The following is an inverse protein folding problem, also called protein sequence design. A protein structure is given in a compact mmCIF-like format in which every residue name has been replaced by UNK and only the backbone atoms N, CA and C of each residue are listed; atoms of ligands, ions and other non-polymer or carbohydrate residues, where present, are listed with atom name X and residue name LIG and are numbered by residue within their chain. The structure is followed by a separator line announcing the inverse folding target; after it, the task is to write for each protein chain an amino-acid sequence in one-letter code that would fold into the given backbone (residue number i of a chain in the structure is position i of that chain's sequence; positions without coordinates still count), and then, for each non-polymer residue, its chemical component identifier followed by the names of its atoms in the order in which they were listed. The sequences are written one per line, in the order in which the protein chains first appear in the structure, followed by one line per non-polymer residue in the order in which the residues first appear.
data_IF_589256864482
#
_entry.id   IF_589256864482
#
_cell.length_a   1.000
_cell.length_b   1.000
_cell.length_c   1.000
_cell.angle_alpha   90.00
_cell.angle_beta   90.00
_cell.angle_gamma   90.00
#
_symmetry.space_group_name_H-M   'P 1'
#
loop_
_entity.id
_entity.type
_entity.pdbx_description
1 polymer ?
#
# COMPACT_ATOMS: atom_id res chain seq x y z
N UNK A 1 5.56 -6.11 -6.81
CA UNK A 1 6.64 -7.54 -7.03
C UNK A 1 6.71 -7.97 -5.14
N UNK A 2 6.25 -9.47 -5.55
CA UNK A 2 6.60 -10.04 -4.01
C UNK A 2 7.56 -9.77 -3.25
N UNK A 3 8.98 -9.84 -3.65
CA UNK A 3 10.33 -9.39 -3.39
C UNK A 3 10.35 -8.21 -2.35
N UNK A 4 9.49 -7.23 -3.32
CA UNK A 4 9.37 -5.92 -2.40
C UNK A 4 8.91 -5.79 -1.13
N UNK A 5 7.86 -6.48 -0.81
CA UNK A 5 6.74 -6.38 0.01
C UNK A 5 7.26 -6.16 1.47
N UNK A 6 8.86 -6.83 1.55
CA UNK A 6 9.44 -6.22 2.81
C UNK A 6 10.26 -5.02 2.77
N UNK A 7 10.32 -4.30 2.29
CA UNK A 7 10.94 -3.11 1.77
C UNK A 7 9.72 -2.38 1.96
N UNK A 8 8.74 -2.61 1.50
CA UNK A 8 7.47 -1.88 1.56
C UNK A 8 6.76 -1.19 2.70
N UNK A 9 6.52 -2.43 3.39
CA UNK A 9 6.42 -2.57 5.04
C UNK A 9 7.25 -2.30 5.92
N UNK A 10 8.58 -2.21 5.98
CA UNK A 10 9.61 -0.88 6.85
C UNK A 10 9.33 -0.07 6.32
N UNK A 11 9.35 0.49 5.34
CA UNK A 11 9.22 2.18 4.56
C UNK A 11 8.00 2.68 5.08
N UNK A 12 6.81 1.84 5.06
CA UNK A 12 5.42 2.33 5.61
C UNK A 12 5.56 2.14 7.02
N UNK A 13 6.03 1.17 8.17
CA UNK A 13 6.43 1.07 9.57
C UNK A 13 7.18 1.71 10.17
N UNK A 14 8.14 2.74 9.56
CA UNK A 14 9.46 3.86 9.55
C UNK A 14 8.17 5.10 9.89
N UNK A 15 7.77 5.46 8.45
CA UNK A 15 6.49 6.53 8.85
C UNK A 15 5.80 6.30 9.52
N UNK A 16 4.87 5.07 10.38
CA UNK A 16 4.73 5.16 11.28
C UNK A 16 2.74 4.54 10.84
N UNK A 17 2.83 3.98 9.45
CA UNK A 17 1.85 3.07 9.13
C UNK A 17 2.14 1.48 9.54
N UNK A 18 1.30 1.06 10.44
CA UNK A 18 1.01 0.15 11.57
C UNK A 18 0.49 -0.75 11.25
N UNK A 19 -0.74 -0.55 10.77
CA UNK A 19 -2.34 -1.62 9.62
C UNK A 19 -2.00 -1.76 8.74
N UNK A 20 -0.98 -3.30 8.23
CA UNK A 20 -1.11 -3.57 6.58
C UNK A 20 -1.56 -4.95 6.98
N UNK A 21 -2.43 -5.30 6.00
CA UNK A 21 -3.63 -6.57 5.27
C UNK A 21 -2.05 -7.02 4.22
N UNK A 22 -1.84 -8.17 3.82
CA UNK A 22 -0.95 -8.81 2.64
C UNK A 22 -1.88 -10.05 2.25
N UNK A 23 -1.98 -10.16 1.01
CA UNK A 23 -2.30 -11.75 0.43
C UNK A 23 -1.19 -11.77 -0.79
N UNK A 24 -1.20 -13.19 -0.79
CA UNK A 24 -0.47 -13.47 -2.32
C UNK A 24 -1.54 -13.76 -3.44
N UNK A 25 -1.22 -13.28 -4.69
CA UNK A 25 -1.93 -13.13 -5.79
C UNK A 25 -1.59 -13.31 -6.61
N UNK A 26 -2.26 -13.82 -8.17
CA UNK A 26 -1.88 -13.61 -9.47
C UNK A 26 -2.43 -12.62 -10.60
N UNK A 27 -1.81 -11.99 -11.31
CA UNK A 27 -2.09 -11.23 -11.93
C UNK A 27 -1.33 -11.05 -13.77
N UNK A 28 -2.02 -10.05 -14.61
CA UNK A 28 -1.46 -9.57 -15.61
C UNK A 28 -1.83 -8.31 -15.54
N UNK A 29 -0.93 -7.71 -16.38
CA UNK A 29 -0.62 -6.36 -16.87
C UNK A 29 -0.47 -6.04 -18.46
N UNK A 30 -1.33 -6.41 -18.98
CA UNK A 30 -1.38 -6.34 -20.39
C UNK A 30 -1.35 -5.35 -21.46
N UNK A 31 -0.07 -4.45 -21.65
CA UNK A 31 0.55 -3.29 -22.16
C UNK A 31 0.51 -3.28 -23.73
N UNK A 32 -0.34 -4.02 -24.52
CA UNK A 32 -0.04 -3.79 -26.29
C UNK A 32 0.84 -4.06 -26.11
N UNK A 33 1.69 -5.37 -26.52
CA UNK A 33 2.65 -6.35 -27.29
C UNK A 33 4.06 -6.37 -26.35
N UNK A 34 3.79 -5.53 -25.23
CA UNK A 34 5.21 -5.28 -24.49
C UNK A 34 5.21 -6.86 -23.29
N UNK A 35 6.25 -7.69 -23.21
CA UNK A 35 6.35 -8.96 -22.26
C UNK A 35 6.80 -8.61 -21.07
N UNK A 36 5.72 -8.67 -20.03
CA UNK A 36 6.60 -8.62 -18.55
C UNK A 36 7.36 -9.59 -18.48
N UNK A 37 8.88 -9.15 -18.04
CA UNK A 37 10.25 -9.58 -17.45
C UNK A 37 10.02 -10.27 -16.06
N UNK A 38 9.44 -11.74 -15.52
CA UNK A 38 10.01 -12.48 -14.61
C UNK A 38 10.97 -13.58 -14.35
N UNK A 39 11.45 -13.05 -13.72
CA UNK A 39 12.82 -13.84 -13.83
C UNK A 39 13.69 -14.21 -14.92
N UNK A 40 13.98 -13.56 -16.03
CA UNK A 40 14.71 -13.71 -16.98
C UNK A 40 13.83 -14.35 -18.10
N UNK A 41 12.44 -14.67 -18.16
CA UNK A 41 11.42 -15.07 -18.90
C UNK A 41 10.86 -14.10 -19.08
N UNK A 42 10.52 -13.92 -20.85
CA UNK A 42 9.21 -13.04 -21.33
C UNK A 42 8.10 -14.23 -21.05
N UNK A 43 6.76 -13.79 -20.65
CA UNK A 43 5.13 -13.87 -20.45
C UNK A 43 4.98 -13.83 -21.57
N UNK A 44 4.01 -14.50 -22.07
CA UNK A 44 2.60 -13.65 -23.19
C UNK A 44 1.94 -12.90 -22.11
N UNK A 45 1.01 -12.45 -22.92
CA UNK A 45 -0.01 -11.16 -22.17
C UNK A 45 -1.06 -11.66 -21.46
N UNK A 46 -1.42 -12.70 -21.45
CA UNK A 46 -2.49 -13.67 -20.48
C UNK A 46 -1.67 -14.55 -19.53
N UNK A 47 -0.52 -14.27 -19.48
CA UNK A 47 0.12 -15.58 -18.13
C UNK A 47 0.11 -14.68 -16.88
N UNK A 48 -0.51 -15.00 -16.37
CA UNK A 48 -0.67 -15.07 -14.47
C UNK A 48 0.77 -15.12 -13.86
N UNK A 49 1.36 -13.91 -13.51
CA UNK A 49 2.57 -13.87 -12.55
C UNK A 49 2.11 -13.69 -11.27
N UNK A 50 2.87 -14.47 -10.29
CA UNK A 50 2.73 -14.12 -9.39
C UNK A 50 2.99 -12.74 -8.55
N UNK A 51 2.33 -11.96 -7.79
CA UNK A 51 1.94 -10.81 -7.33
C UNK A 51 1.92 -10.46 -5.44
N UNK A 52 1.89 -9.83 -4.79
CA UNK A 52 0.97 -9.51 -3.85
C UNK A 52 0.52 -8.15 -3.60
N UNK A 53 -0.86 -8.30 -3.62
CA UNK A 53 -1.60 -7.55 -3.02
C UNK A 53 -1.71 -7.02 -1.16
N UNK A 54 -1.47 -5.57 -1.16
CA UNK A 54 -1.06 -4.90 -0.17
C UNK A 54 -2.68 -4.07 0.33
N UNK A 55 -3.28 -4.45 1.14
CA UNK A 55 -4.39 -3.48 1.74
C UNK A 55 -3.92 -2.36 2.87
N UNK A 56 -4.62 -1.83 2.75
CA UNK A 56 -3.75 -0.45 3.99
C UNK A 56 -4.64 0.58 4.18
N UNK A 57 -6.05 0.67 5.17
CA UNK A 57 -6.55 1.64 5.63
C UNK A 57 -6.04 3.04 5.99
N UNK A 58 -6.54 3.86 5.80
CA UNK A 58 -5.77 5.18 6.86
C UNK A 58 -6.48 6.58 6.11
N UNK A 59 -6.40 6.82 7.34
CA UNK A 59 -7.37 8.45 7.52
C UNK A 59 -6.77 9.35 5.84
N UNK A 60 -8.02 10.39 5.61
CA UNK A 60 -8.02 10.43 3.98
C UNK A 60 -6.46 11.85 3.47
N UNK A 61 -6.12 12.01 5.03
CA UNK A 61 -4.97 13.19 5.45
C UNK A 61 -3.78 12.56 5.18
N UNK A 62 -3.51 11.11 5.30
CA UNK A 62 -2.43 10.01 4.84
C UNK A 62 -2.25 9.87 3.81
N UNK A 63 -3.13 9.61 2.74
CA UNK A 63 -3.33 8.93 0.89
C UNK A 63 -2.43 9.11 0.85
N UNK A 64 -2.10 10.70 0.13
CA UNK A 64 -0.99 10.91 -0.06
C UNK A 64 0.61 10.67 0.31
N UNK A 65 0.95 10.81 1.05
CA UNK A 65 2.60 10.37 1.99
C UNK A 65 2.44 8.78 1.99
N UNK A 66 0.91 7.63 2.22
CA UNK A 66 1.51 6.47 1.68
C UNK A 66 1.84 6.06 0.37
N UNK A 67 0.78 6.74 -0.82
CA UNK A 67 0.97 6.33 -2.32
C UNK A 67 2.73 6.67 -2.01
N UNK A 68 3.03 7.89 -1.85
CA UNK A 68 4.81 8.41 -2.45
C UNK A 68 5.57 7.23 -1.52
N UNK A 69 5.50 7.15 -0.50
CA UNK A 69 5.89 5.57 0.44
C UNK A 69 6.49 4.57 -0.37
N UNK A 70 5.41 3.87 -0.75
CA UNK A 70 4.93 2.74 -1.89
C UNK A 70 5.97 2.66 -2.51
N UNK A 71 5.65 3.67 -3.41
CA UNK A 71 6.29 4.26 -5.10
C UNK A 71 7.81 4.29 -5.01
N UNK A 72 8.41 4.83 -3.53
CA UNK A 72 9.50 4.75 -3.36
C UNK A 72 10.19 3.59 -2.74
N UNK A 73 9.67 2.80 -2.38
CA UNK A 73 9.75 1.43 -2.04
C UNK A 73 10.01 0.44 -2.87
N UNK A 74 8.92 0.20 -3.98
CA UNK A 74 8.38 -0.79 -4.67
C UNK A 74 9.02 -0.31 -5.73
N UNK A 75 9.26 0.41 -6.63
CA UNK A 75 9.42 0.95 -8.12
C UNK A 75 10.87 0.39 -7.99
N UNK A 76 10.97 -0.27 -9.81
CA UNK A 76 12.00 -0.83 -9.85
C UNK A 76 12.53 0.16 -11.63
N UNK A 77 11.06 0.85 -12.52
CA UNK A 77 11.37 1.59 -13.11
C UNK A 77 10.85 0.41 -14.41
N UNK A 78 10.47 -0.94 -14.13
CA UNK A 78 10.17 -2.24 -15.10
C UNK A 78 8.66 -2.29 -15.01
N UNK A 79 8.36 -2.59 -16.26
CA UNK A 79 7.20 -2.43 -16.89
C UNK A 79 6.55 -4.01 -14.95
N UNK A 80 5.16 -3.83 -14.73
CA UNK A 80 5.22 -4.93 -14.20
C UNK A 80 5.45 -4.31 -12.63
N UNK A 81 5.96 -3.31 -12.23
CA UNK A 81 6.18 -2.79 -10.74
C UNK A 81 4.82 -2.63 -9.97
N UNK A 82 3.77 -2.43 -10.18
CA UNK A 82 2.16 -2.88 -10.12
C UNK A 82 1.27 -1.64 -10.48
N UNK A 83 0.10 -1.35 -9.94
CA UNK A 83 -0.90 -0.44 -9.71
C UNK A 83 -1.03 -0.26 -7.93
N UNK A 84 -1.62 0.82 -7.81
CA UNK A 84 -2.35 1.32 -6.29
C UNK A 84 -3.62 1.66 -7.04
N UNK A 85 -4.59 1.37 -6.31
CA UNK A 85 -5.90 1.39 -6.59
C UNK A 85 -6.31 2.23 -5.27
N UNK A 86 -7.43 3.09 -5.20
CA UNK A 86 -7.68 4.11 -4.37
C UNK A 86 -9.45 3.48 -4.03
N UNK A 87 -9.65 3.57 -3.04
CA UNK A 87 -11.06 2.38 -2.43
C UNK A 87 -11.62 3.29 -1.04
N UNK A 88 -12.82 3.85 -1.57
CA UNK A 88 -12.83 4.93 -0.39
C UNK A 88 -13.68 3.47 0.47
N UNK A 89 -13.11 3.90 1.78
CA UNK A 89 -14.01 3.13 3.37
C UNK A 89 -14.54 3.87 3.77
N UNK A 90 -15.95 3.32 4.30
CA UNK A 90 -17.41 3.84 4.90
C UNK A 90 -16.60 4.04 6.77
N UNK A 91 -15.96 2.98 6.86
CA UNK A 91 -16.38 2.98 8.68
C UNK A 91 -15.19 1.98 8.76
N UNK A 92 -14.90 2.25 9.67
CA UNK A 92 -13.18 1.22 10.57
C UNK A 92 -13.72 0.94 11.71
N UNK A 93 -13.92 -0.29 12.24
CA UNK A 93 -14.03 -0.72 13.48
C UNK A 93 -13.26 -1.71 13.89
N UNK A 94 -12.50 -1.47 15.32
CA UNK A 94 -11.86 -2.33 16.33
C UNK A 94 -12.53 -3.17 17.27
N UNK A 95 -12.28 -4.56 16.48
CA UNK A 95 -13.20 -5.24 17.26
C UNK A 95 -12.83 -5.60 18.70
N UNK A 96 -11.92 -5.59 19.09
CA UNK A 96 -11.41 -5.68 20.51
C UNK A 96 -12.07 -4.07 21.69
N UNK A 97 -12.09 -3.19 21.14
CA UNK A 97 -12.66 -2.14 21.75
C UNK A 97 -13.85 -1.37 21.53
N UNK A 98 -14.75 -1.99 20.32
CA UNK A 98 -15.89 -1.10 19.51
C UNK A 98 -15.57 0.10 19.07
N UNK A 99 -14.04 0.58 19.48
CA UNK A 99 -14.17 2.15 18.61
C UNK A 99 -14.33 1.90 17.28
N UNK A 100 -14.68 3.11 16.73
CA UNK A 100 -15.01 3.16 15.23
C UNK A 100 -14.54 4.73 14.59
N UNK A 101 -14.54 4.96 13.63
CA UNK A 101 -14.20 5.94 12.81
C UNK A 101 -12.58 5.87 12.69
N UNK A 102 -12.05 7.20 12.70
CA UNK A 102 -10.75 7.91 13.28
C UNK A 102 -10.22 7.12 14.55
N UNK A 103 -11.14 6.70 15.49
CA UNK A 103 -10.79 6.08 16.96
C UNK A 103 -9.92 4.51 16.81
N UNK A 104 -10.59 3.99 15.97
CA UNK A 104 -10.87 2.93 15.13
C UNK A 104 -9.30 2.73 14.34
N UNK A 105 -8.90 3.64 13.56
CA UNK A 105 -7.85 3.69 12.74
C UNK A 105 -6.29 3.96 13.12
N UNK A 106 -6.55 4.46 14.17
CA UNK A 106 -6.08 5.55 14.73
C UNK A 106 -4.88 4.70 15.56
N UNK A 107 -3.42 4.52 15.11
CA UNK A 107 -2.45 2.89 15.94
C UNK A 107 -1.56 3.99 16.70
N UNK A 108 -1.43 3.66 18.12
CA UNK A 108 -0.79 3.97 19.11
C UNK A 108 0.89 4.49 18.56
N UNK A 109 1.50 5.40 18.51
CA UNK A 109 2.83 5.92 17.48
C UNK A 109 2.80 5.84 16.32
N UNK A 110 1.67 6.05 16.03
CA UNK A 110 1.63 6.14 14.29
C UNK A 110 1.87 7.57 13.93
N UNK A 111 1.57 7.68 12.60
CA UNK A 111 2.08 9.13 11.43
C UNK A 111 1.10 10.18 11.98
N UNK A 112 0.27 9.52 12.50
CA UNK A 112 -0.99 11.11 13.54
C UNK A 112 -0.34 11.28 14.65
N UNK A 113 0.61 10.49 15.51
CA UNK A 113 1.37 11.23 16.62
C UNK A 113 2.65 12.12 16.17
N UNK A 114 3.05 11.64 14.93
CA UNK A 114 4.17 11.94 14.54
C UNK A 114 4.16 13.15 13.79
N UNK A 115 3.13 13.56 13.29
CA UNK A 115 2.81 14.81 12.57
C UNK A 115 2.46 15.74 14.02
N UNK A 116 3.02 17.21 13.66
CA UNK A 116 2.74 18.37 14.68
C UNK A 116 1.17 18.80 14.39
N UNK A 117 1.18 19.07 15.94
CA UNK A 117 -0.61 19.42 16.25
C UNK A 117 -0.40 20.88 14.83
N UNK A 118 -1.81 20.31 13.74
CA UNK A 118 -2.19 21.51 13.21
C UNK A 118 -2.56 22.63 14.05
N UNK A 119 -2.02 23.82 13.99
CA UNK A 119 -2.76 25.05 14.67
C UNK A 119 -3.44 25.20 13.46
N UNK A 120 -4.54 25.20 13.76
CA UNK A 120 -5.84 26.11 13.15
C UNK A 120 -5.40 27.59 13.18
N UNK A 121 -4.87 28.10 12.72
CA UNK A 121 -5.42 29.56 12.96
C UNK A 121 -6.74 30.14 12.69
N UNK A 122 -7.23 30.45 13.30
CA UNK A 122 -8.74 30.95 13.26
C UNK A 122 -9.14 32.60 12.28
#
# INVERSE_FOLDING_TARGET
RPWRVSHVSSGLLEMGIRGVTVSDVRGYGAQGGSTERYEGSEFSEDTFIAKVKMEIVVCKEQVEPVIDKIIEKARTGEIGDGKIFLIPVADVVRVRTGERGVHAERMIGGLSDKLPPVITIS
#
